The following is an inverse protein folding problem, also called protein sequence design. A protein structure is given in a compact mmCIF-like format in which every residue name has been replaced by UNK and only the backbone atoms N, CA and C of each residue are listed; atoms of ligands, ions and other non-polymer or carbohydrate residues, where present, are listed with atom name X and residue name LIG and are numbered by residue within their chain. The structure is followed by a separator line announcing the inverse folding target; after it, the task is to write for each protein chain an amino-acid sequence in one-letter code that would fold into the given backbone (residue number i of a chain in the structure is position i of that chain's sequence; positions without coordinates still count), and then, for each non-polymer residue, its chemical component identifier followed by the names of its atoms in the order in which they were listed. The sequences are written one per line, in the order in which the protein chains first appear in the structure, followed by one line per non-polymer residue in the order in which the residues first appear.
data_IF_215910530923
#
_entry.id   IF_215910530923
#
_cell.length_a   1.000
_cell.length_b   1.000
_cell.length_c   1.000
_cell.angle_alpha   90.00
_cell.angle_beta   90.00
_cell.angle_gamma   90.00
#
_symmetry.space_group_name_H-M   'P 1'
#
loop_
_entity.id
_entity.type
_entity.pdbx_description
1 polymer ?
#
# COMPACT_ATOMS: atom_id res chain seq x y z
N UNK A 1 -4.55 38.09 23.24
CA UNK A 1 -4.51 38.09 22.22
C UNK A 1 -2.89 37.59 21.91
N UNK A 2 -2.51 36.64 22.00
CA UNK A 2 -0.97 35.91 21.98
C UNK A 2 -1.13 35.11 20.55
N UNK A 3 -0.96 35.83 19.28
CA UNK A 3 -0.58 35.02 18.25
C UNK A 3 0.48 34.42 18.48
N UNK A 4 0.51 33.06 18.71
CA UNK A 4 1.77 31.79 18.29
C UNK A 4 1.88 31.75 17.05
N UNK A 5 2.73 32.73 16.19
CA UNK A 5 3.45 32.54 14.94
C UNK A 5 3.83 31.15 14.70
N UNK A 6 3.13 30.37 13.66
CA UNK A 6 3.07 29.05 12.49
C UNK A 6 4.75 29.28 12.69
N UNK A 7 5.67 28.29 13.60
CA UNK A 7 6.91 27.91 12.84
C UNK A 7 6.49 27.08 11.80
N UNK A 8 7.76 27.26 10.54
CA UNK A 8 7.77 26.30 9.62
C UNK A 8 7.67 25.45 9.68
N UNK A 9 6.45 24.89 8.94
CA UNK A 9 6.38 23.08 8.72
C UNK A 9 8.00 22.89 8.43
N UNK A 10 9.14 22.15 8.65
CA UNK A 10 10.27 21.72 8.15
C UNK A 10 9.73 20.62 7.12
N UNK A 11 9.97 20.96 5.99
CA UNK A 11 9.91 20.50 4.61
C UNK A 11 10.55 19.01 4.60
N UNK A 12 9.29 18.20 5.44
CA UNK A 12 9.74 16.90 5.68
C UNK A 12 9.93 15.83 4.95
N UNK A 13 11.35 15.93 5.13
CA UNK A 13 12.13 14.69 3.90
C UNK A 13 11.31 13.44 3.65
N UNK A 14 11.17 13.22 2.45
CA UNK A 14 9.57 12.03 2.35
C UNK A 14 10.69 11.05 3.27
N UNK A 15 9.41 10.07 3.66
CA UNK A 15 10.24 8.84 4.62
C UNK A 15 9.42 7.80 3.46
N UNK A 16 10.48 6.64 3.64
CA UNK A 16 9.78 5.89 2.63
C UNK A 16 8.60 4.82 3.58
N UNK A 17 8.75 4.78 4.75
CA UNK A 17 7.63 4.14 5.64
C UNK A 17 6.85 5.02 6.22
N UNK A 18 5.54 4.78 6.03
CA UNK A 18 4.58 5.62 6.94
C UNK A 18 3.75 4.42 8.00
N UNK A 19 3.07 5.18 9.09
CA UNK A 19 2.78 5.03 10.12
C UNK A 19 1.16 5.50 10.42
N UNK A 20 0.43 4.51 10.32
CA UNK A 20 -1.14 5.24 10.24
C UNK A 20 -1.94 4.27 11.33
N UNK A 21 -2.67 4.63 12.31
CA UNK A 21 -3.26 4.03 13.62
C UNK A 21 -5.50 3.89 12.58
N UNK A 22 -5.89 3.02 12.41
CA UNK A 22 -7.30 3.61 11.95
C UNK A 22 -8.16 3.49 13.19
N UNK A 23 -8.66 4.46 13.18
CA UNK A 23 -9.52 4.45 14.86
C UNK A 23 -11.33 4.63 13.94
N UNK A 24 -12.07 4.62 14.66
CA UNK A 24 -13.71 4.83 14.37
C UNK A 24 -13.55 6.53 13.56
N UNK A 25 -13.02 7.60 13.74
CA UNK A 25 -13.30 8.57 12.88
C UNK A 25 -12.54 8.65 11.48
N UNK A 26 -11.75 7.71 11.33
CA UNK A 26 -10.75 7.40 10.16
C UNK A 26 -9.49 6.80 10.54
N UNK A 27 -8.45 6.86 9.30
CA UNK A 27 -6.84 7.02 9.44
C UNK A 27 -6.15 7.90 9.69
N UNK A 28 -5.54 7.82 10.49
CA UNK A 28 -4.78 8.83 10.88
C UNK A 28 -3.33 8.60 11.68
N UNK A 29 -2.53 9.49 10.83
CA UNK A 29 -1.29 9.12 10.88
C UNK A 29 -0.11 10.15 9.95
N UNK A 30 0.85 9.49 9.74
CA UNK A 30 2.45 10.01 8.22
C UNK A 30 2.19 9.42 7.33
N UNK A 31 1.61 9.43 6.45
CA UNK A 31 2.13 8.98 5.45
C UNK A 31 3.96 8.82 4.82
N UNK A 32 3.83 7.33 4.47
CA UNK A 32 5.54 6.88 3.66
C UNK A 32 5.30 7.12 1.89
N UNK A 33 6.45 7.15 1.55
CA UNK A 33 6.20 7.48 -0.05
C UNK A 33 6.06 5.69 -0.77
N UNK A 34 6.96 5.02 -0.19
CA UNK A 34 6.28 3.70 -0.26
C UNK A 34 5.18 2.87 -0.26
N UNK A 35 5.25 2.58 1.16
CA UNK A 35 3.78 1.58 1.99
C UNK A 35 3.82 2.12 3.49
N UNK A 36 2.36 1.98 3.96
CA UNK A 36 2.15 2.28 5.38
C UNK A 36 2.09 0.98 5.91
N UNK A 37 2.35 1.29 7.41
CA UNK A 37 1.98 0.61 8.24
C UNK A 37 0.76 0.35 9.26
N UNK A 38 -0.79 -0.02 9.11
CA UNK A 38 -2.19 0.61 8.90
C UNK A 38 -2.03 -0.46 10.20
N UNK A 39 -2.17 0.00 11.61
CA UNK A 39 -2.39 -0.50 12.68
C UNK A 39 -4.15 -0.35 13.04
N UNK A 40 -5.25 -1.44 13.06
CA UNK A 40 -6.52 -1.80 13.17
C UNK A 40 -7.08 -3.02 14.45
N UNK A 41 -8.03 -2.85 14.21
CA UNK A 41 -8.25 -4.03 15.16
C UNK A 41 -7.77 -5.40 15.57
N UNK A 42 -7.78 -5.89 14.28
CA UNK A 42 -7.54 -6.96 13.86
C UNK A 42 -5.58 -7.27 13.84
N UNK A 43 -5.06 -6.06 14.05
CA UNK A 43 -3.54 -6.15 13.81
C UNK A 43 -2.94 -5.24 12.79
N UNK A 44 -1.74 -6.02 12.61
CA UNK A 44 -0.67 -4.78 11.42
C UNK A 44 -0.77 -5.38 10.34
N UNK A 45 -1.30 -4.44 9.35
CA UNK A 45 -1.48 -4.65 7.97
C UNK A 45 -0.33 -3.53 7.39
N UNK A 46 0.62 -4.33 6.06
CA UNK A 46 0.82 -3.15 5.21
C UNK A 46 -0.18 -2.41 3.99
N UNK A 47 0.16 -1.47 4.02
CA UNK A 47 -0.73 -1.28 2.68
C UNK A 47 0.27 -0.27 2.03
N UNK A 48 0.10 -0.27 0.44
CA UNK A 48 0.79 0.38 -0.27
C UNK A 48 -0.04 0.87 -1.79
N UNK A 49 -0.29 1.99 -2.13
CA UNK A 49 -0.78 2.70 -3.53
C UNK A 49 0.03 3.00 -4.00
N UNK A 50 -0.42 2.70 -5.66
CA UNK A 50 0.59 3.07 -6.71
C UNK A 50 -0.41 3.26 -7.98
N UNK A 51 -0.13 3.59 -9.07
CA UNK A 51 -0.11 3.49 -10.16
C UNK A 51 -1.40 2.46 -10.49
N UNK A 52 -0.72 1.40 -10.85
CA UNK A 52 -0.87 -0.42 -11.05
C UNK A 52 -1.56 -1.04 -10.34
N UNK A 53 -1.03 -1.10 -8.79
CA UNK A 53 -1.87 -1.86 -7.67
C UNK A 53 -2.05 -0.95 -6.14
N UNK A 54 -3.21 -1.68 -5.97
CA UNK A 54 -3.71 -1.20 -4.73
C UNK A 54 -3.39 -2.01 -3.91
N UNK A 55 -2.59 -2.51 -2.78
CA UNK A 55 -2.84 -3.64 -1.73
C UNK A 55 -2.53 -3.14 -0.12
N UNK A 56 -3.55 -4.17 0.82
CA UNK A 56 -3.48 -4.16 1.79
C UNK A 56 -3.65 -5.59 2.27
N UNK A 57 -2.07 -5.81 2.87
CA UNK A 57 -2.02 -7.40 3.30
C UNK A 57 -2.37 -7.26 5.31
N UNK A 58 -2.45 -7.77 5.96
CA UNK A 58 -2.00 -8.39 7.23
C UNK A 58 -0.76 -9.42 7.11
N UNK A 59 0.06 -8.45 7.88
CA UNK A 59 1.44 -8.66 8.50
C UNK A 59 1.34 -9.34 9.54
N UNK A 60 0.57 -9.09 10.78
CA UNK A 60 0.64 -9.54 12.05
C UNK A 60 -0.56 -9.38 12.86
N UNK A 61 -1.06 -10.88 13.01
CA UNK A 61 -2.30 -10.87 13.07
C UNK A 61 -2.54 -10.64 14.90
N UNK A 62 -3.06 -9.32 15.59
CA UNK A 62 -3.32 -8.90 16.51
C UNK A 62 -4.31 -8.40 17.30
N UNK A 63 -5.06 -8.64 18.55
CA UNK A 63 -6.75 -7.97 18.70
C UNK A 63 -5.86 -6.89 19.55
N UNK A 64 -6.44 -6.19 18.94
CA UNK A 64 -6.16 -4.25 19.08
C UNK A 64 -7.53 -3.49 19.78
N UNK A 65 -8.06 -3.66 20.96
CA UNK A 65 -8.98 -3.14 21.30
C UNK A 65 -9.28 -1.54 21.41
N UNK A 66 -10.48 -0.82 20.76
CA UNK A 66 -10.71 0.48 20.42
C UNK A 66 -10.33 0.57 19.13
N UNK A 67 -9.94 0.06 18.70
CA UNK A 67 -9.61 1.09 16.95
C UNK A 67 -10.61 0.16 15.84
N UNK A 68 -10.51 0.70 14.90
CA UNK A 68 -11.75 0.10 13.87
C UNK A 68 -10.85 -1.37 13.14
N UNK A 69 -11.76 -2.25 12.51
CA UNK A 69 -11.36 -3.19 12.00
C UNK A 69 -10.51 -2.81 10.69
N UNK A 70 -9.71 -3.68 9.91
CA UNK A 70 -9.31 -3.27 8.54
C UNK A 70 -9.22 -4.19 7.98
N UNK A 71 -9.76 -4.33 6.39
CA UNK A 71 -10.12 -5.12 5.80
C UNK A 71 -9.06 -5.10 4.85
N UNK A 72 -8.50 -6.67 4.74
CA UNK A 72 -7.08 -6.65 3.15
C UNK A 72 -8.00 -6.03 1.86
N UNK A 73 -7.06 -6.03 1.28
CA UNK A 73 -7.44 -5.90 -0.19
C UNK A 73 -6.58 -5.72 -1.19
N UNK A 74 -6.53 -6.25 -2.48
CA UNK A 74 -5.85 -6.07 -3.58
C UNK A 74 -6.10 -6.04 -4.54
N UNK A 75 -6.33 -4.58 -5.59
CA UNK A 75 -6.32 -4.72 -6.17
C UNK A 75 -5.78 -4.11 -7.71
N UNK A 76 -5.82 -4.50 -8.53
CA UNK A 76 -5.11 -3.82 -9.92
C UNK A 76 -6.27 -2.44 -10.15
N UNK A 77 -5.25 -1.36 -10.36
CA UNK A 77 -5.63 -0.06 -11.07
C UNK A 77 -6.43 0.52 -12.25
N UNK A 78 -5.95 -0.85 -12.85
CA UNK A 78 -6.44 -1.20 -14.37
C UNK A 78 -7.42 -2.12 -15.25
N UNK A 79 -7.78 -3.15 -13.69
CA UNK A 79 -8.72 -3.70 -13.80
C UNK A 79 -7.87 -5.34 -14.16
N UNK A 80 -8.33 -6.57 -14.70
CA UNK A 80 -7.67 -7.71 -14.89
C UNK A 80 -6.70 -7.41 -16.19
N UNK A 81 -5.64 -8.02 -16.15
CA UNK A 81 -5.22 -8.23 -17.91
C UNK A 81 -5.64 -9.67 -18.42
N UNK A 82 -6.03 -8.83 -19.48
CA UNK A 82 -6.89 -9.82 -20.12
C UNK A 82 -6.64 -10.82 -20.64
N UNK A 83 -6.94 -12.61 -20.67
CA UNK A 83 -6.21 -13.56 -20.13
C UNK A 83 -5.38 -13.72 -21.50
N UNK A 84 -5.81 -13.81 -22.80
CA UNK A 84 -5.04 -13.73 -23.64
C UNK A 84 -3.61 -12.81 -23.86
N UNK A 85 -3.51 -11.80 -22.93
CA UNK A 85 -2.06 -10.93 -23.17
C UNK A 85 -1.55 -11.61 -22.29
N UNK A 86 -1.86 -12.50 -21.76
CA UNK A 86 -0.98 -13.35 -19.89
C UNK A 86 -0.75 -14.32 -20.88
N UNK A 87 -1.10 -14.85 -21.34
CA UNK A 87 -0.96 -16.35 -22.65
C UNK A 87 0.27 -16.20 -23.39
N UNK A 88 -0.01 -14.94 -24.23
CA UNK A 88 0.87 -14.26 -24.99
C UNK A 88 2.60 -14.36 -24.23
N UNK A 89 2.31 -13.18 -23.30
CA UNK A 89 3.66 -13.41 -22.29
C UNK A 89 4.48 -14.68 -21.65
N UNK A 90 3.21 -15.76 -21.37
CA UNK A 90 3.57 -17.05 -21.14
C UNK A 90 4.41 -17.83 -21.95
N UNK A 91 3.35 -17.33 -23.12
CA UNK A 91 4.51 -18.40 -23.93
C UNK A 91 5.56 -17.85 -24.68
N UNK A 92 5.55 -16.28 -24.69
CA UNK A 92 7.25 -15.71 -24.97
C UNK A 92 8.25 -16.02 -23.46
N UNK A 93 7.81 -16.32 -22.30
CA UNK A 93 8.92 -16.34 -21.11
C UNK A 93 9.18 -18.19 -21.34
N UNK A 94 8.43 -18.91 -21.83
CA UNK A 94 8.36 -20.74 -22.37
C UNK A 94 9.63 -21.22 -23.10
N UNK A 95 9.58 -20.32 -24.35
CA UNK A 95 9.95 -20.19 -25.45
C UNK A 95 11.81 -20.09 -25.28
N UNK A 96 12.62 -19.35 -23.77
CA UNK A 96 13.36 -19.28 -23.72
C UNK A 96 13.76 -19.31 -21.78
N UNK A 97 13.24 -19.89 -21.06
CA UNK A 97 13.11 -19.96 -19.89
C UNK A 97 14.70 -19.06 -19.04
N UNK A 98 15.64 -19.14 -19.74
CA UNK A 98 17.25 -19.20 -19.29
C UNK A 98 17.14 -17.85 -18.95
N UNK A 99 16.54 -17.02 -20.06
CA UNK A 99 17.15 -15.63 -20.28
C UNK A 99 15.92 -14.97 -19.56
N UNK A 100 16.00 -13.76 -18.86
CA UNK A 100 15.19 -12.70 -18.03
C UNK A 100 14.35 -12.29 -19.22
N UNK A 101 13.29 -12.34 -19.05
CA UNK A 101 12.63 -11.22 -20.45
C UNK A 101 11.46 -10.50 -19.12
N UNK A 102 10.93 -9.29 -19.80
CA UNK A 102 9.84 -8.22 -19.23
C UNK A 102 8.92 -8.54 -20.20
N UNK A 103 7.51 -8.39 -20.12
CA UNK A 103 6.35 -8.43 -20.25
C UNK A 103 5.70 -7.49 -19.90
N UNK A 104 5.44 -5.89 -20.87
CA UNK A 104 4.67 -4.91 -19.96
C UNK A 104 3.28 -5.06 -21.35
N UNK A 105 2.18 -4.77 -20.48
CA UNK A 105 1.01 -4.63 -21.27
C UNK A 105 0.01 -3.24 -21.08
#
# INVERSE_FOLDING_TARGET
MATASGGPAASARPKPVGYLVNRKEGLTGAHGVGFDYVLGAGGIYVQSESANLTARVLVAPCEVRGLAPVTEKVELSHGPIPARLFEVGLRWFQDDPTTERFFAV
#
